data_IF_224190213495
#
_entry.id   IF_224190213495
#
_cell.length_a   1.000
_cell.length_b   1.000
_cell.length_c   1.000
_cell.angle_alpha   90.00
_cell.angle_beta   90.00
_cell.angle_gamma   90.00
#
_symmetry.space_group_name_H-M   'P 1'
#
loop_
_entity.id
_entity.type
_entity.pdbx_description
1 polymer ?
#
# COMPACT_ATOMS: atom_id res chain seq x y z
N UNK A 1 -2.18 -78.22 -33.63
CA UNK A 1 -2.16 -76.70 -34.36
C UNK A 1 -3.09 -76.29 -33.63
N UNK A 2 -2.31 -75.27 -32.75
CA UNK A 2 -3.05 -74.71 -31.30
C UNK A 2 -3.53 -72.52 -32.12
N UNK A 3 -4.80 -72.71 -31.95
CA UNK A 3 -5.11 -71.59 -32.55
C UNK A 3 -5.73 -71.40 -31.13
N UNK A 4 -5.32 -69.97 -31.10
CA UNK A 4 -4.98 -68.75 -29.35
C UNK A 4 -6.73 -68.40 -29.58
N UNK A 5 -7.32 -68.17 -28.63
CA UNK A 5 -8.72 -66.89 -28.09
C UNK A 5 -7.72 -65.86 -27.55
N UNK A 6 -9.15 -64.89 -28.60
CA UNK A 6 -8.73 -63.37 -28.85
C UNK A 6 -9.78 -62.66 -27.86
N UNK A 7 -9.28 -62.82 -26.28
CA UNK A 7 -10.51 -61.70 -25.51
C UNK A 7 -10.16 -60.44 -25.78
N UNK A 8 -11.56 -60.05 -25.85
CA UNK A 8 -11.12 -58.06 -26.02
C UNK A 8 -10.96 -57.45 -24.64
N UNK A 9 -9.97 -56.30 -24.45
CA UNK A 9 -9.98 -56.31 -23.24
C UNK A 9 -11.08 -54.68 -23.89
N UNK A 10 -11.87 -54.56 -22.55
CA UNK A 10 -12.72 -53.35 -22.26
C UNK A 10 -12.07 -52.63 -21.75
N UNK A 11 -11.20 -51.64 -21.76
CA UNK A 11 -10.91 -50.30 -21.43
C UNK A 11 -11.68 -49.80 -21.10
N UNK A 12 -11.91 -49.54 -19.89
CA UNK A 12 -13.05 -48.17 -19.31
C UNK A 12 -12.02 -47.11 -19.06
N UNK A 13 -12.42 -46.47 -19.84
CA UNK A 13 -12.23 -44.37 -19.51
C UNK A 13 -12.69 -44.13 -18.45
N UNK A 14 -11.93 -44.10 -17.16
CA UNK A 14 -11.93 -43.68 -15.89
C UNK A 14 -12.16 -42.25 -16.49
N UNK A 15 -13.19 -41.72 -16.90
CA UNK A 15 -13.21 -39.88 -16.67
C UNK A 15 -13.17 -39.45 -15.87
N UNK A 16 -11.78 -39.02 -15.10
CA UNK A 16 -11.86 -38.31 -13.85
C UNK A 16 -12.76 -37.04 -14.15
N UNK A 17 -13.86 -37.32 -12.94
CA UNK A 17 -14.91 -35.99 -13.05
C UNK A 17 -13.50 -35.49 -12.55
N UNK A 18 -12.68 -33.74 -12.58
CA UNK A 18 -12.37 -32.82 -12.72
C UNK A 18 -13.48 -32.47 -11.29
N UNK A 19 -13.35 -32.24 -9.84
CA UNK A 19 -14.16 -31.02 -9.32
C UNK A 19 -14.35 -29.60 -9.50
N UNK A 20 -15.31 -29.25 -10.30
CA UNK A 20 -14.80 -27.97 -10.66
C UNK A 20 -14.66 -26.85 -8.66
N UNK A 21 -13.55 -27.21 -8.63
CA UNK A 21 -13.57 -26.54 -7.19
C UNK A 21 -11.92 -25.11 -6.78
N UNK A 22 -11.26 -25.16 -8.01
CA UNK A 22 -9.81 -24.21 -8.21
C UNK A 22 -10.21 -23.32 -9.25
N UNK A 23 -11.32 -23.27 -9.46
CA UNK A 23 -11.08 -22.04 -10.73
C UNK A 23 -10.80 -20.84 -10.32
N UNK A 24 -11.36 -20.57 -8.79
CA UNK A 24 -10.48 -19.32 -8.11
C UNK A 24 -9.24 -19.57 -7.22
N UNK A 25 -8.31 -19.39 -7.79
CA UNK A 25 -6.97 -19.89 -6.98
C UNK A 25 -6.81 -19.40 -5.32
N UNK A 26 -5.90 -19.58 -4.37
CA UNK A 26 -5.38 -19.99 -3.37
C UNK A 26 -6.09 -18.30 -2.66
N UNK A 27 -7.14 -18.18 -2.63
CA UNK A 27 -7.60 -16.90 -1.88
C UNK A 27 -6.34 -15.73 -0.96
N UNK A 28 -5.68 -15.24 -1.52
CA UNK A 28 -4.49 -14.48 -0.86
C UNK A 28 -5.53 -13.02 -0.49
N UNK A 29 -5.46 -13.23 1.14
CA UNK A 29 -6.10 -11.96 1.95
C UNK A 29 -4.95 -10.82 1.38
N UNK A 30 -5.53 -9.34 0.58
CA UNK A 30 -4.80 -8.54 1.14
C UNK A 30 -4.02 -7.92 2.07
N UNK A 31 -2.71 -7.49 2.29
CA UNK A 31 -2.01 -7.20 3.36
C UNK A 31 -3.26 -5.42 3.64
N UNK A 32 -3.46 -5.73 4.79
CA UNK A 32 -3.76 -4.28 5.59
C UNK A 32 -2.57 -3.12 6.16
N UNK A 33 -3.02 -1.89 4.49
CA UNK A 33 -1.84 -1.22 4.65
C UNK A 33 -2.10 0.40 5.50
N UNK A 34 -1.20 0.38 6.27
CA UNK A 34 -1.29 1.83 7.39
C UNK A 34 -0.39 3.05 6.80
N UNK A 35 -0.76 4.00 6.39
CA UNK A 35 0.04 5.57 6.52
C UNK A 35 0.92 5.60 7.71
N UNK A 36 2.15 6.25 7.62
CA UNK A 36 2.64 6.78 8.46
C UNK A 36 2.62 8.04 8.67
N UNK A 37 2.52 8.82 9.97
CA UNK A 37 2.50 10.14 10.38
C UNK A 37 4.16 10.29 11.42
N UNK A 38 4.53 10.90 10.82
CA UNK A 38 5.98 11.32 11.33
C UNK A 38 5.98 12.92 11.06
N UNK A 39 6.12 13.45 13.03
CA UNK A 39 6.17 14.20 13.62
C UNK A 39 7.85 14.49 13.76
N UNK A 40 8.42 15.77 13.84
CA UNK A 40 9.55 15.99 14.66
C UNK A 40 9.58 16.67 16.29
N UNK A 41 10.02 16.13 17.47
CA UNK A 41 9.52 16.13 18.76
C UNK A 41 10.80 16.89 19.18
N UNK A 42 10.75 17.85 19.76
CA UNK A 42 11.74 18.18 20.98
C UNK A 42 12.04 17.50 22.42
N UNK A 43 12.78 16.72 22.79
CA UNK A 43 12.49 15.72 24.12
C UNK A 43 14.22 16.08 24.02
N UNK A 44 14.08 17.06 25.92
CA UNK A 44 14.99 17.56 26.62
C UNK A 44 16.41 18.36 25.91
N UNK A 45 15.75 19.37 24.64
CA UNK A 45 16.71 20.03 23.84
C UNK A 45 17.16 19.83 22.67
N UNK A 46 16.95 18.24 22.36
CA UNK A 46 17.60 17.19 21.23
C UNK A 46 16.41 17.21 20.82
N UNK A 47 16.91 17.21 18.72
CA UNK A 47 15.80 16.68 18.01
C UNK A 47 15.64 15.22 18.35
N UNK A 48 14.34 14.78 18.03
CA UNK A 48 14.06 13.26 18.04
C UNK A 48 12.46 13.26 17.01
N UNK A 49 11.93 11.98 16.71
CA UNK A 49 11.38 12.29 15.74
C UNK A 49 10.24 11.34 16.23
N UNK A 50 8.99 11.48 16.20
CA UNK A 50 7.86 10.57 17.01
C UNK A 50 6.91 9.93 15.42
N UNK A 51 7.06 8.52 15.22
CA UNK A 51 6.91 8.00 13.66
C UNK A 51 5.14 7.13 14.28
N UNK A 52 4.01 7.40 14.04
CA UNK A 52 2.89 6.57 14.23
C UNK A 52 2.18 6.07 12.86
N UNK A 53 1.72 4.58 13.18
CA UNK A 53 0.68 4.32 11.86
C UNK A 53 -0.60 4.41 12.33
N UNK A 54 -1.32 4.78 10.95
CA UNK A 54 -2.71 5.53 11.05
C UNK A 54 -3.66 4.17 10.83
N UNK A 55 -4.24 3.77 11.95
CA UNK A 55 -5.11 2.67 11.80
C UNK A 55 -6.44 2.58 11.59
N UNK A 56 -6.68 3.54 10.94
CA UNK A 56 -8.12 3.58 9.72
C UNK A 56 -9.61 3.61 11.00
N UNK A 57 -9.55 4.05 11.89
CA UNK A 57 -10.68 4.37 12.80
C UNK A 57 -10.71 5.41 13.43
N UNK A 58 -12.42 5.54 13.08
CA UNK A 58 -12.58 7.35 13.50
C UNK A 58 -12.31 7.67 15.00
N UNK A 59 -12.02 7.74 15.44
CA UNK A 59 -11.79 8.51 16.97
C UNK A 59 -12.92 9.18 17.28
N UNK A 60 -13.61 8.86 18.71
CA UNK A 60 -14.76 9.67 19.02
C UNK A 60 -13.92 10.63 19.58
N UNK A 61 -14.17 12.15 19.25
CA UNK A 61 -12.89 13.30 19.65
C UNK A 61 -13.36 13.86 21.23
N UNK A 62 -15.22 13.70 21.39
CA UNK A 62 -16.07 14.40 22.49
C UNK A 62 -14.70 14.81 23.76
N UNK A 63 -14.22 13.84 23.91
CA UNK A 63 -13.64 13.85 25.21
C UNK A 63 -12.25 13.59 25.42
N UNK A 64 -11.87 13.97 24.44
CA UNK A 64 -9.97 13.90 23.75
C UNK A 64 -9.24 14.97 24.12
N UNK A 65 -8.31 14.69 25.71
CA UNK A 65 -7.32 15.79 25.97
C UNK A 65 -6.62 15.97 25.14
N UNK A 66 -6.37 17.00 24.60
CA UNK A 66 -5.21 17.25 23.15
C UNK A 66 -4.55 18.02 23.48
N UNK A 67 -2.78 17.32 23.09
CA UNK A 67 -1.61 17.85 23.65
C UNK A 67 -1.13 18.06 22.20
N UNK A 68 -0.52 19.31 21.99
CA UNK A 68 0.75 19.83 20.85
C UNK A 68 1.44 18.36 20.70
N UNK A 69 2.18 17.82 19.62
CA UNK A 69 2.51 16.59 19.95
C UNK A 69 4.51 17.11 19.66
N UNK A 70 4.48 18.43 19.11
CA UNK A 70 5.96 19.30 18.68
C UNK A 70 5.66 21.13 19.35
N UNK A 71 5.24 21.47 20.74
CA UNK A 71 5.50 22.47 21.14
C UNK A 71 6.39 23.33 20.31
N UNK A 72 5.90 24.76 20.00
CA UNK A 72 6.95 25.97 19.79
C UNK A 72 7.24 25.41 18.15
N UNK A 73 6.98 24.58 17.10
CA UNK A 73 7.25 24.29 16.08
C UNK A 73 6.29 25.05 15.05
N UNK A 74 6.27 24.59 13.54
CA UNK A 74 5.14 24.41 12.40
C UNK A 74 4.62 23.11 12.54
N UNK A 75 4.70 22.23 13.26
CA UNK A 75 4.04 21.25 13.34
C UNK A 75 2.35 21.17 14.53
N UNK A 76 1.33 21.48 13.61
CA UNK A 76 0.18 22.00 14.33
C UNK A 76 -0.76 20.38 14.64
N UNK A 77 -0.26 19.40 14.67
CA UNK A 77 -0.79 17.81 14.92
C UNK A 77 -0.48 17.90 16.68
N UNK A 78 -1.74 17.73 17.27
CA UNK A 78 -2.34 17.40 18.77
C UNK A 78 -2.32 15.76 18.48
N UNK A 79 -1.67 15.37 19.53
CA UNK A 79 -2.30 13.56 20.37
C UNK A 79 -3.19 14.23 21.41
N UNK A 80 -4.07 12.68 21.48
CA UNK A 80 -4.76 12.57 22.91
C UNK A 80 -4.38 10.62 23.28
N UNK A 81 -3.44 10.54 24.53
CA UNK A 81 -3.58 9.16 24.65
C UNK A 81 -4.50 8.46 24.84
N UNK A 82 -4.50 7.19 24.67
CA UNK A 82 -5.50 6.07 24.64
C UNK A 82 -4.81 5.30 25.62
N UNK A 83 -5.68 4.25 25.85
CA UNK A 83 -5.54 3.40 26.84
C UNK A 83 -4.69 2.46 25.62
N UNK A 84 -3.46 1.81 25.92
CA UNK A 84 -2.84 0.96 25.18
C UNK A 84 -3.29 -0.74 24.49
N UNK A 85 -3.16 -0.81 23.70
CA UNK A 85 -3.80 -2.09 23.19
C UNK A 85 -3.58 -3.53 24.67
N UNK A 86 -4.61 -4.60 24.64
CA UNK A 86 -4.49 -5.63 25.62
C UNK A 86 -3.63 -6.19 24.91
N UNK A 87 -3.52 -6.26 23.45
CA UNK A 87 -2.31 -7.84 23.33
C UNK A 87 -1.26 -6.30 21.99
N UNK A 88 -0.26 -6.40 22.32
CA UNK A 88 0.78 -5.60 21.70
C UNK A 88 0.78 -6.08 19.97
N UNK A 89 0.13 -5.08 19.21
CA UNK A 89 -0.17 -5.06 17.55
C UNK A 89 1.44 -5.66 17.31
N UNK A 90 1.59 -6.38 15.86
CA UNK A 90 3.07 -6.50 15.26
C UNK A 90 2.86 -5.40 14.12
N UNK A 91 3.68 -4.86 13.54
CA UNK A 91 3.67 -3.85 12.06
C UNK A 91 4.67 -4.22 11.62
N UNK A 92 5.07 -4.24 10.09
CA UNK A 92 6.00 -4.47 9.24
C UNK A 92 6.19 -3.23 8.42
N UNK A 93 7.37 -2.04 8.74
CA UNK A 93 7.43 -1.02 8.31
C UNK A 93 8.63 -1.70 6.60
N UNK A 94 8.17 -0.57 6.18
CA UNK A 94 8.41 -0.64 4.61
C UNK A 94 9.15 0.17 3.71
N UNK A 95 10.18 1.18 3.35
CA UNK A 95 10.67 1.95 2.60
C UNK A 95 11.89 1.72 1.94
N UNK A 96 12.43 2.48 1.59
CA UNK A 96 13.67 2.72 0.87
C UNK A 96 14.88 2.44 1.97
N UNK A 97 14.82 2.57 2.94
CA UNK A 97 15.79 1.82 3.89
C UNK A 97 15.50 0.33 3.95
N UNK A 98 14.43 -0.12 3.69
CA UNK A 98 14.41 -2.08 4.10
C UNK A 98 13.10 -2.12 4.52
N UNK A 99 13.80 -3.17 5.06
CA UNK A 99 12.07 -3.51 6.11
C UNK A 99 12.40 -3.61 7.45
N UNK A 100 11.47 -3.79 8.65
CA UNK A 100 11.52 -3.72 9.83
C UNK A 100 10.15 -4.10 10.58
N UNK A 101 10.56 -5.31 11.58
CA UNK A 101 9.44 -5.53 12.13
C UNK A 101 9.14 -4.87 13.29
N UNK A 102 8.08 -4.60 13.71
CA UNK A 102 7.67 -3.45 15.48
C UNK A 102 6.97 -4.26 16.16
N UNK A 103 6.74 -4.61 17.14
CA UNK A 103 5.85 -4.42 17.88
C UNK A 103 5.25 -2.91 18.99
N UNK A 104 4.13 -2.89 18.86
CA UNK A 104 3.66 -1.80 20.22
C UNK A 104 2.57 -1.78 20.33
N UNK A 105 2.03 -1.41 21.73
CA UNK A 105 0.59 -1.80 22.41
C UNK A 105 0.57 -0.01 22.79
N UNK A 106 1.11 1.06 22.62
CA UNK A 106 1.06 2.84 22.38
C UNK A 106 -0.10 3.04 21.98
N UNK A 107 -1.58 3.46 21.97
CA UNK A 107 -2.35 4.09 21.08
C UNK A 107 -2.52 5.59 21.29
N UNK A 108 -2.90 6.30 20.55
CA UNK A 108 -2.83 7.82 20.41
C UNK A 108 -4.22 7.84 19.36
N UNK A 109 -4.70 9.19 19.19
CA UNK A 109 -5.79 9.78 18.62
C UNK A 109 -4.47 10.89 18.31
N UNK A 110 -4.73 10.72 17.18
CA UNK A 110 -3.43 11.94 16.22
C UNK A 110 -4.90 12.91 15.33
N UNK A 111 -4.82 14.42 15.56
CA UNK A 111 -6.17 15.44 14.80
C UNK A 111 -5.14 16.16 14.18
N UNK A 112 -5.16 16.27 12.70
CA UNK A 112 -4.77 16.91 11.60
C UNK A 112 -3.24 16.79 11.99
N UNK A 113 -3.35 15.63 11.08
CA UNK A 113 -1.82 15.83 10.41
C UNK A 113 -1.85 15.95 8.79
N UNK A 114 -0.10 16.29 8.73
CA UNK A 114 0.09 16.64 7.16
C UNK A 114 -0.41 15.21 6.27
N UNK A 115 -0.73 14.59 6.80
CA UNK A 115 -1.33 13.08 6.10
C UNK A 115 -2.79 12.89 5.82
N UNK A 116 -3.48 13.40 7.11
CA UNK A 116 -4.73 13.30 7.11
C UNK A 116 -5.50 15.06 7.75
N UNK A 117 -6.74 15.28 7.25
CA UNK A 117 -7.64 16.67 7.90
C UNK A 117 -8.88 15.93 9.02
N UNK A 118 -8.84 14.74 9.32
CA UNK A 118 -9.11 13.92 10.17
C UNK A 118 -9.05 13.44 11.28
N UNK A 119 -9.33 13.52 12.68
CA UNK A 119 -8.88 12.71 13.80
C UNK A 119 -8.56 11.69 13.56
N UNK A 120 -8.07 10.37 14.08
CA UNK A 120 -7.48 9.21 13.30
C UNK A 120 -7.04 8.72 14.23
N UNK A 121 -6.78 7.29 14.82
CA UNK A 121 -6.79 6.25 15.77
C UNK A 121 -5.34 6.32 15.30
N UNK A 122 -4.08 6.07 16.14
CA UNK A 122 -2.82 5.34 15.80
C UNK A 122 -2.06 4.93 16.52
N UNK A 123 -1.51 3.50 16.43
CA UNK A 123 -0.25 3.06 16.94
C UNK A 123 0.74 3.72 17.09
N UNK A 124 1.38 4.18 18.23
CA UNK A 124 2.74 4.69 17.92
C UNK A 124 4.04 4.23 17.86
N UNK A 125 4.72 4.49 17.26
CA UNK A 125 5.69 3.17 16.82
C UNK A 125 7.02 4.09 17.52
N UNK A 126 7.76 3.09 18.56
CA UNK A 126 9.46 3.73 18.96
C UNK A 126 10.00 3.26 18.03
N UNK A 127 10.88 4.02 16.91
CA UNK A 127 11.54 3.86 16.03
C UNK A 127 13.02 4.70 15.89
N UNK A 128 14.24 3.68 15.72
CA UNK A 128 15.09 4.83 15.07
C UNK A 128 15.04 5.72 13.94
N UNK A 129 15.69 6.64 13.48
CA UNK A 129 15.83 7.14 12.11
C UNK A 129 15.73 6.34 10.79
N UNK A 130 14.80 6.72 10.05
CA UNK A 130 14.85 5.49 8.28
C UNK A 130 13.90 5.95 7.98
N UNK A 131 13.75 5.73 6.38
CA UNK A 131 13.18 6.43 5.03
C UNK A 131 12.34 5.21 5.25
N UNK A 132 10.95 5.26 5.84
CA UNK A 132 9.73 4.66 5.72
C UNK A 132 8.71 5.06 5.26
N UNK A 133 7.74 4.04 3.91
CA UNK A 133 6.97 4.94 3.55
C UNK A 133 5.58 4.68 4.05
N UNK A 134 5.53 3.44 4.84
CA UNK A 134 4.21 2.81 5.04
C UNK A 134 4.96 1.56 5.76
N UNK A 135 3.63 1.34 6.35
CA UNK A 135 3.40 0.02 7.33
C UNK A 135 2.54 -1.21 6.99
N UNK A 136 2.53 -2.18 7.08
CA UNK A 136 1.56 -3.76 7.20
C UNK A 136 1.42 -4.32 8.42
N UNK A 137 -0.17 -4.29 8.59
CA UNK A 137 -0.21 -5.04 9.77
C UNK A 137 0.24 -6.69 9.78
N UNK A 138 0.87 -6.52 10.92
CA UNK A 138 1.62 -7.72 10.87
C UNK A 138 3.00 -8.14 11.21
N UNK A 139 3.38 -9.26 10.71
CA UNK A 139 4.20 -9.80 10.41
C UNK A 139 4.86 -10.31 9.22
N UNK A 140 5.48 -9.76 8.70
CA UNK A 140 5.53 -10.08 6.48
C UNK A 140 7.32 -10.19 6.50
N UNK A 141 8.40 -11.15 7.50
CA UNK A 141 9.37 -11.37 7.18
C UNK A 141 9.61 -11.94 5.75
N UNK A 142 10.33 -11.34 5.15
CA UNK A 142 10.93 -11.15 3.92
C UNK A 142 9.99 -10.04 2.72
N UNK A 143 9.46 -9.11 3.76
CA UNK A 143 8.47 -8.21 2.92
C UNK A 143 9.45 -7.10 1.90
N UNK A 144 9.85 -7.11 0.89
CA UNK A 144 10.95 -6.02 0.15
C UNK A 144 10.35 -4.58 -0.61
N UNK A 145 10.98 -3.64 -0.49
CA UNK A 145 10.41 -2.35 -1.68
C UNK A 145 10.79 -2.44 -2.35
N UNK A 146 9.74 -2.01 -3.74
CA UNK A 146 10.36 -2.01 -4.80
C UNK A 146 9.73 0.17 -5.24
N UNK A 147 11.06 0.30 -5.46
CA UNK A 147 10.85 2.25 -5.31
C UNK A 147 10.33 2.23 -6.32
N UNK A 148 9.80 3.66 -6.64
CA UNK A 148 9.29 4.65 -7.74
C UNK A 148 10.14 5.26 -8.27
N UNK A 149 10.73 5.20 -9.50
CA UNK A 149 11.76 5.98 -10.36
C UNK A 149 10.58 7.19 -10.74
N UNK A 150 10.99 8.38 -10.76
CA UNK A 150 10.27 9.24 -11.50
C UNK A 150 10.75 9.51 -12.52
N UNK A 151 9.60 9.99 -13.80
CA UNK A 151 10.24 9.91 -14.91
C UNK A 151 9.26 11.28 -15.21
N UNK A 152 9.93 12.25 -16.05
CA UNK A 152 9.47 13.39 -16.53
C UNK A 152 8.34 12.48 -17.86
N UNK A 153 7.11 12.83 -17.79
CA UNK A 153 6.23 12.33 -18.66
C UNK A 153 6.82 13.24 -20.10
N UNK A 154 6.73 12.50 -20.90
CA UNK A 154 6.94 12.31 -23.05
C UNK A 154 5.71 12.69 -23.40
N UNK A 155 5.98 12.89 -24.74
CA UNK A 155 4.63 13.39 -25.95
C UNK A 155 3.76 12.00 -26.15
N UNK A 156 4.93 11.13 -26.18
CA UNK A 156 4.36 9.84 -26.09
C UNK A 156 3.36 9.29 -25.15
N UNK A 157 4.24 9.28 -23.59
CA UNK A 157 2.89 9.30 -22.48
C UNK A 157 1.55 10.48 -22.36
N UNK A 158 1.79 11.48 -22.87
CA UNK A 158 0.70 11.99 -23.07
C UNK A 158 -0.31 11.61 -24.05
N UNK A 159 -0.03 11.30 -25.22
CA UNK A 159 -0.97 10.37 -26.47
C UNK A 159 -1.34 9.37 -26.16
N UNK A 160 -0.89 8.66 -25.23
CA UNK A 160 -1.03 7.13 -24.65
C UNK A 160 -2.58 7.45 -23.79
N UNK A 161 -2.32 9.08 -22.93
CA UNK A 161 -3.44 9.02 -21.76
C UNK A 161 -4.79 9.90 -22.58
N UNK A 162 -4.38 10.12 -23.83
CA UNK A 162 -5.12 10.91 -24.46
C UNK A 162 -6.03 10.00 -25.58
N UNK A 163 -5.31 8.47 -25.82
CA UNK A 163 -6.29 7.28 -26.58
C UNK A 163 -6.69 6.92 -25.68
N UNK A 164 -7.21 7.07 -24.56
CA UNK A 164 -8.04 6.48 -23.50
C UNK A 164 -8.89 7.23 -22.92
N UNK A 165 -9.37 8.24 -23.60
CA UNK A 165 -10.78 9.22 -23.71
C UNK A 165 -10.23 10.32 -22.19
N UNK A 166 -8.98 9.98 -21.72
CA UNK A 166 -8.80 10.62 -20.54
C UNK A 166 -8.03 12.10 -20.70
N UNK A 167 -9.07 13.26 -20.14
CA UNK A 167 -8.00 14.57 -20.54
C UNK A 167 -7.28 15.14 -19.29
N UNK A 168 -6.08 15.17 -19.37
CA UNK A 168 -5.61 15.57 -18.05
C UNK A 168 -5.62 17.10 -17.80
N UNK A 169 -5.86 17.75 -17.08
CA UNK A 169 -6.61 19.13 -16.07
C UNK A 169 -5.56 20.22 -16.94
N UNK A 170 -4.20 19.63 -17.28
CA UNK A 170 -2.95 20.20 -17.98
C UNK A 170 -1.78 19.05 -17.89
N UNK A 171 -1.25 18.93 -19.02
CA UNK A 171 -0.23 18.06 -19.38
C UNK A 171 0.83 17.80 -18.50
N UNK A 172 1.21 19.45 -17.66
CA UNK A 172 2.20 19.02 -16.61
C UNK A 172 1.56 18.00 -15.30
N UNK A 173 0.41 17.72 -14.74
CA UNK A 173 -0.20 16.88 -13.74
C UNK A 173 -0.47 15.22 -14.08
N UNK A 174 0.48 15.49 -15.77
CA UNK A 174 0.77 13.72 -15.74
C UNK A 174 1.87 13.20 -15.47
N UNK A 175 1.84 12.41 -14.20
CA UNK A 175 3.35 11.78 -13.81
C UNK A 175 3.46 10.29 -13.84
N UNK A 176 4.46 10.01 -14.53
CA UNK A 176 4.98 8.76 -14.76
C UNK A 176 6.17 8.03 -14.04
N UNK A 177 6.10 7.03 -13.53
CA UNK A 177 6.82 6.41 -12.59
C UNK A 177 7.39 5.34 -13.36
N UNK A 178 8.22 4.50 -12.39
CA UNK A 178 8.69 2.99 -12.78
C UNK A 178 8.98 2.70 -12.04
N UNK A 179 8.51 1.44 -11.82
CA UNK A 179 9.47 0.80 -10.79
C UNK A 179 10.26 -0.39 -10.78
N UNK A 180 11.67 -0.22 -10.08
CA UNK A 180 12.46 -0.10 -9.98
C UNK A 180 12.60 -1.74 -10.13
N UNK A 181 13.50 -2.47 -10.82
CA UNK A 181 13.76 -4.10 -11.45
C UNK A 181 12.64 -4.31 -12.33
N UNK A 182 11.46 -4.19 -12.74
CA UNK A 182 10.58 -4.22 -13.53
C UNK A 182 10.27 -3.42 -14.60
N UNK A 183 9.21 -4.23 -15.63
CA UNK A 183 9.04 -3.71 -16.84
C UNK A 183 7.60 -2.76 -16.77
N UNK A 184 7.42 -2.36 -15.30
CA UNK A 184 5.78 -1.54 -15.09
C UNK A 184 6.02 -0.07 -15.23
N UNK A 185 5.30 0.64 -15.97
CA UNK A 185 5.51 1.79 -15.94
C UNK A 185 3.77 2.48 -14.96
N UNK A 186 4.05 3.46 -13.94
CA UNK A 186 2.64 4.03 -13.15
C UNK A 186 2.65 5.36 -14.08
N UNK A 187 1.27 5.73 -14.51
CA UNK A 187 0.82 6.87 -15.16
C UNK A 187 -0.05 7.48 -14.25
N UNK A 188 -0.10 8.68 -13.80
CA UNK A 188 -1.30 9.14 -12.60
C UNK A 188 -1.24 10.39 -13.02
N UNK A 189 -2.90 10.93 -13.71
CA UNK A 189 -3.16 11.45 -13.95
C UNK A 189 -4.34 12.67 -13.48
N UNK A 190 -4.18 14.03 -12.88
CA UNK A 190 -5.28 14.55 -12.50
C UNK A 190 -6.07 14.74 -13.69
N UNK A 191 -7.39 14.27 -13.66
CA UNK A 191 -8.33 13.96 -15.10
C UNK A 191 -9.20 15.13 -14.50
N UNK A 192 -9.78 16.29 -15.95
CA UNK A 192 -10.57 17.38 -15.51
C UNK A 192 -12.16 16.84 -14.75
N UNK A 193 -12.51 15.57 -15.64
CA UNK A 193 -14.13 14.34 -15.31
C UNK A 193 -13.72 13.64 -13.91
N UNK A 194 -12.39 13.41 -13.76
CA UNK A 194 -12.46 11.72 -13.01
C UNK A 194 -11.58 11.91 -11.56
N UNK A 195 -10.51 13.31 -11.63
CA UNK A 195 -10.33 13.30 -10.17
C UNK A 195 -8.71 12.58 -10.52
N UNK A 196 -8.37 12.20 -9.31
CA UNK A 196 -6.66 11.77 -9.86
C UNK A 196 -7.04 10.56 -9.55
N UNK A 197 -6.65 9.96 -10.89
CA UNK A 197 -6.62 8.42 -11.75
C UNK A 197 -5.18 7.96 -11.57
N UNK A 198 -4.59 6.62 -11.48
CA UNK A 198 -3.37 5.89 -11.63
C UNK A 198 -3.89 4.90 -12.55
N UNK A 199 -3.01 4.15 -13.60
CA UNK A 199 -2.78 3.30 -14.31
C UNK A 199 -1.02 2.74 -14.24
N UNK A 200 -1.58 1.39 -14.05
CA UNK A 200 -0.25 0.73 -14.08
C UNK A 200 -0.27 -0.10 -15.55
N UNK A 201 1.00 0.23 -16.27
CA UNK A 201 1.00 -0.63 -17.79
C UNK A 201 2.51 -1.31 -17.68
N UNK A 202 2.39 -2.18 -18.99
CA UNK A 202 3.46 -2.87 -19.62
C UNK A 202 3.47 -2.91 -20.79
N UNK A 203 4.48 -2.24 -21.05
CA UNK A 203 5.05 -2.43 -23.37
C UNK A 203 3.52 -1.43 -23.80
N UNK A 204 2.85 -0.83 -22.63
CA UNK A 204 1.57 0.27 -23.49
C UNK A 204 0.11 -0.40 -23.04
N UNK A 205 -0.21 -1.82 -22.08
CA UNK A 205 -0.67 -1.98 -22.24
C UNK A 205 -1.05 -1.94 -20.14
N UNK A 206 -2.82 -1.61 -19.90
CA UNK A 206 -3.33 -1.20 -18.45
C UNK A 206 -3.10 -2.98 -18.06
N UNK A 207 -2.30 -3.00 -16.77
CA UNK A 207 -2.59 -4.33 -15.88
C UNK A 207 -3.13 -3.91 -15.08
N UNK A 208 -3.26 -3.00 -14.68
CA UNK A 208 -4.39 -2.35 -13.69
C UNK A 208 -4.61 -0.28 -13.43
N UNK A 209 -5.78 -0.10 -12.76
CA UNK A 209 -6.42 1.08 -12.85
C UNK A 209 -6.97 1.34 -11.59
N UNK A 210 -6.59 2.74 -10.90
CA UNK A 210 -7.55 2.92 -9.11
C UNK A 210 -7.27 4.28 -9.53
N UNK A 211 -8.30 4.66 -8.11
CA UNK A 211 -8.17 6.20 -8.10
C UNK A 211 -7.04 6.49 -7.09
N UNK A 212 -5.98 7.56 -7.12
CA UNK A 212 -5.38 8.21 -6.54
C UNK A 212 -3.93 8.27 -6.87
N UNK A 213 -2.83 8.06 -6.65
CA UNK A 213 -0.70 8.08 -6.62
C UNK A 213 -0.34 7.04 -5.97
N UNK A 214 0.60 6.76 -6.79
CA UNK A 214 1.28 5.25 -6.40
C UNK A 214 2.43 6.12 -5.52
N UNK A 215 2.47 5.54 -4.29
CA UNK A 215 3.85 5.55 -3.34
C UNK A 215 5.17 4.68 -3.60
N UNK A 216 4.52 3.62 -4.41
CA UNK A 216 5.27 2.07 -4.70
C UNK A 216 5.13 1.13 -4.57
N UNK A 217 5.94 0.46 -4.37
CA UNK A 217 5.41 -0.95 -4.53
C UNK A 217 6.13 -2.22 -3.24
N UNK A 218 5.34 -3.15 -3.63
CA UNK A 218 6.17 -4.27 -2.66
C UNK A 218 5.70 -5.12 -2.81
N UNK A 219 7.14 -6.67 -2.20
CA UNK A 219 6.86 -7.55 -2.67
C UNK A 219 6.80 -8.44 -1.46
N UNK A 220 5.55 -9.42 -1.31
CA UNK A 220 5.64 -10.32 0.16
C UNK A 220 5.19 -11.74 -0.28
N UNK A 221 5.63 -12.49 0.09
CA UNK A 221 5.95 -14.11 -0.16
C UNK A 221 6.09 -14.15 -1.54
N UNK A 222 7.13 -13.30 -2.71
CA UNK A 222 6.94 -13.57 -3.89
C UNK A 222 5.65 -12.81 -4.83
N UNK A 223 4.84 -12.56 -4.28
CA UNK A 223 3.62 -11.50 -4.57
C UNK A 223 3.96 -10.57 -4.51
N UNK A 224 3.63 -9.48 -5.77
CA UNK A 224 3.96 -7.91 -5.81
C UNK A 224 2.54 -6.87 -5.89
N UNK A 225 2.78 -5.69 -4.86
CA UNK A 225 1.85 -5.49 -4.47
C UNK A 225 1.98 -3.82 -5.10
N UNK A 226 1.15 -2.95 -5.86
CA UNK A 226 1.42 -1.12 -5.85
C UNK A 226 0.72 -0.94 -4.45
N UNK A 227 1.25 -0.02 -4.12
CA UNK A 227 1.04 0.97 -3.32
C UNK A 227 0.63 2.11 -3.24
N UNK A 228 -1.39 2.44 -3.75
CA UNK A 228 -1.73 3.48 -3.78
C UNK A 228 -2.23 4.37 -3.07
N UNK A 229 -1.99 5.42 -2.78
CA UNK A 229 -2.35 6.54 -2.04
C UNK A 229 -3.88 7.07 -2.90
N UNK A 230 -5.28 6.84 -2.24
CA UNK A 230 -6.38 7.97 -2.13
C UNK A 230 -6.48 9.12 -1.01
N UNK A 231 -7.76 9.95 -0.90
CA UNK A 231 -8.35 10.32 0.38
C UNK A 231 -8.27 9.58 1.58
N UNK A 232 -9.10 8.52 1.25
CA UNK A 232 -10.10 7.55 2.21
C UNK A 232 -8.19 6.63 3.21
N UNK A 233 -7.17 6.29 2.13
CA UNK A 233 -6.28 5.52 3.19
C UNK A 233 -5.21 5.34 1.56
N UNK A 234 -4.24 3.94 2.57
CA UNK A 234 -3.34 3.29 1.26
C UNK A 234 -3.67 2.27 0.92
N UNK A 235 -3.95 1.70 -0.25
CA UNK A 235 -4.57 -0.07 -0.84
C UNK A 235 -3.50 -0.34 -1.75
N UNK A 236 -3.20 -1.74 -1.26
CA UNK A 236 -2.53 -2.63 -2.35
C UNK A 236 -3.70 -3.02 -3.30
N UNK A 237 -2.58 -2.84 -4.62
CA UNK A 237 -2.96 -3.38 -5.96
C UNK A 237 -2.09 -4.19 -5.92
N UNK A 238 -3.10 -5.24 -6.68
CA UNK A 238 -2.58 -6.67 -7.30
C UNK A 238 -1.46 -6.03 -8.75
N UNK A 239 -0.38 -6.65 -8.90
CA UNK A 239 0.35 -6.19 -9.99
C UNK A 239 1.45 -8.02 -10.68
#
# INVERSE_FOLDING_TARGET
MRNLLLAPVLASLAIATVRPADACGPYVLEPKVFRLSSHYVQTLGQPATRTFALVDAAANTEQLAWTRLAPNTYDYARMSRMSDLATPMAVTLIGPSGTRVITSKQRAVLDHTFETHKPMTALALDLPEGKWSFALEGRHEGAAWIGLEDKTASAADLAWVLARNITPLDPQYVHVGKLAGTQLDTVTVLSKSAGMITFVRSAGDVIAQFEGSVVGAVTIKGQRFVLASSTDGVSPIWI
#
